data_IF_663570183157
#
_entry.id   IF_663570183157
#
_cell.length_a   1.000
_cell.length_b   1.000
_cell.length_c   1.000
_cell.angle_alpha   90.00
_cell.angle_beta   90.00
_cell.angle_gamma   90.00
#
_symmetry.space_group_name_H-M   'P 1'
#
loop_
_entity.id
_entity.type
_entity.pdbx_description
1 polymer ?
#
# COMPACT_ATOMS: atom_id res chain seq x y z
N UNK A 1 8.81 -5.47 1.57
CA UNK A 1 7.50 -5.78 0.95
C UNK A 1 7.66 -5.78 -0.09
N UNK A 2 6.47 -7.13 -0.35
CA UNK A 2 6.04 -6.75 -1.76
C UNK A 2 4.99 -6.23 -2.20
N UNK A 3 4.15 -5.49 -2.81
CA UNK A 3 3.06 -4.82 -2.35
C UNK A 3 1.83 -5.80 -3.46
N UNK A 4 1.13 -5.92 -3.28
CA UNK A 4 -0.34 -6.98 -4.14
C UNK A 4 -0.96 -5.50 -4.72
N UNK A 5 -1.26 -4.68 -4.05
CA UNK A 5 -2.67 -3.44 -4.05
C UNK A 5 -2.13 -2.69 -3.89
N UNK A 6 -2.56 -1.43 -4.83
CA UNK A 6 -1.98 -0.24 -5.29
C UNK A 6 -3.14 0.87 -5.15
N UNK A 7 -2.97 2.20 -5.06
CA UNK A 7 -3.84 3.21 -4.38
C UNK A 7 -4.80 3.06 -5.63
N UNK A 8 -6.23 3.03 -4.94
CA UNK A 8 -7.47 2.54 -5.78
C UNK A 8 -7.98 1.36 -6.21
N UNK A 9 -7.07 0.51 -5.89
CA UNK A 9 -7.32 -0.97 -6.25
C UNK A 9 -8.41 -1.51 -5.54
N UNK A 10 -9.40 -1.91 -5.49
CA UNK A 10 -10.16 -2.90 -4.83
C UNK A 10 -9.73 -3.99 -4.24
N UNK A 11 -10.28 -4.49 -2.75
CA UNK A 11 -10.28 -5.37 -2.23
C UNK A 11 -11.31 -6.08 -1.49
N UNK A 12 -11.23 -6.95 -1.19
CA UNK A 12 -12.07 -7.81 -0.14
C UNK A 12 -11.64 -8.21 1.79
N UNK A 13 -12.20 -8.42 1.97
CA UNK A 13 -12.21 -9.18 3.17
C UNK A 13 -11.21 -10.36 3.12
N UNK A 14 -10.01 -10.82 3.31
CA UNK A 14 -9.30 -11.76 3.66
C UNK A 14 -8.19 -11.98 1.95
N UNK A 15 -8.35 -10.57 1.52
CA UNK A 15 -7.18 -10.42 0.07
C UNK A 15 -5.44 -9.84 0.84
N UNK A 16 -4.42 -10.82 0.47
CA UNK A 16 -3.63 -10.13 0.67
C UNK A 16 -2.79 -8.43 0.53
N UNK A 17 -2.70 -7.68 0.89
CA UNK A 17 -2.14 -6.34 0.81
C UNK A 17 -0.73 -6.26 0.19
N UNK A 18 -0.17 -7.38 0.98
CA UNK A 18 1.51 -6.92 1.13
C UNK A 18 1.77 -8.33 1.63
N UNK A 19 3.02 -8.57 0.90
CA UNK A 19 4.30 -9.85 1.52
C UNK A 19 5.17 -9.13 2.41
N UNK A 20 5.54 -9.40 4.00
CA UNK A 20 6.34 -9.21 4.42
C UNK A 20 7.33 -10.40 4.34
N UNK A 21 8.84 -10.24 3.76
CA UNK A 21 10.07 -10.96 4.09
C UNK A 21 10.64 -10.38 4.97
N UNK A 22 10.47 -11.37 6.11
CA UNK A 22 11.86 -11.25 7.31
C UNK A 22 12.72 -12.38 7.52
N UNK A 23 14.10 -11.98 8.21
CA UNK A 23 14.52 -13.03 8.72
C UNK A 23 14.28 -13.37 9.91
N UNK A 24 13.69 -12.86 10.42
CA UNK A 24 13.34 -12.95 12.20
C UNK A 24 11.54 -13.45 12.20
N UNK A 25 11.40 -14.12 12.91
CA UNK A 25 9.59 -14.42 13.82
C UNK A 25 9.39 -13.18 14.54
N UNK A 26 10.17 -12.17 15.29
CA UNK A 26 8.84 -11.20 15.43
C UNK A 26 8.93 -10.24 14.90
N UNK A 27 8.28 -9.91 14.27
CA UNK A 27 7.74 -8.99 13.00
C UNK A 27 6.91 -8.46 13.72
N UNK A 28 5.83 -8.29 14.60
CA UNK A 28 4.42 -7.47 15.50
C UNK A 28 4.33 -5.99 14.97
N UNK A 29 5.67 -5.54 15.56
CA UNK A 29 5.83 -3.71 15.40
C UNK A 29 5.31 -3.41 14.02
N UNK A 30 6.18 -4.70 13.29
CA UNK A 30 6.44 -4.03 11.90
C UNK A 30 4.80 -4.01 11.17
N UNK A 31 4.17 -5.24 11.28
CA UNK A 31 3.17 -5.84 10.72
C UNK A 31 2.08 -4.71 11.37
N UNK A 32 1.91 -4.42 12.29
CA UNK A 32 1.26 -2.74 12.43
C UNK A 32 1.51 -1.63 12.18
N UNK A 33 3.00 -1.60 12.08
CA UNK A 33 3.37 -0.05 10.93
C UNK A 33 2.31 -0.21 10.13
N UNK A 34 2.75 -1.52 9.21
CA UNK A 34 1.80 -1.66 7.85
C UNK A 34 0.42 -1.40 7.83
N UNK A 35 -0.44 -2.16 8.96
CA UNK A 35 -1.50 -1.95 8.48
C UNK A 35 -2.41 -0.31 9.09
N UNK A 36 -1.73 0.36 9.74
CA UNK A 36 -1.93 1.46 9.89
C UNK A 36 -1.80 2.54 8.87
N UNK A 37 -0.09 2.06 7.76
CA UNK A 37 -0.42 2.78 6.59
C UNK A 37 -1.76 2.75 5.56
N UNK A 38 -2.33 1.64 5.90
CA UNK A 38 -3.19 1.54 4.51
C UNK A 38 -4.65 2.03 5.32
N UNK A 39 -5.02 2.71 4.14
CA UNK A 39 -6.71 3.21 4.45
C UNK A 39 -7.25 2.66 3.13
N UNK A 40 -8.18 2.12 4.05
CA UNK A 40 -9.33 1.41 2.99
C UNK A 40 -10.63 2.48 3.29
N UNK A 41 -11.22 2.79 1.89
CA UNK A 41 -12.79 3.52 2.21
C UNK A 41 -13.67 2.76 0.96
N UNK A 42 -15.00 3.16 1.06
CA UNK A 42 -16.14 3.07 0.14
C UNK A 42 -15.59 3.73 -1.03
N UNK A 43 -14.64 4.24 -1.70
CA UNK A 43 -15.20 4.69 -3.07
C UNK A 43 -13.30 5.19 -3.48
N UNK A 44 -12.93 4.64 -4.55
CA UNK A 44 -11.74 4.80 -5.28
C UNK A 44 -11.42 6.48 -5.20
N UNK A 45 -9.93 6.52 -4.66
CA UNK A 45 -9.95 7.92 -4.71
C UNK A 45 -9.11 8.15 -6.23
N UNK A 46 -9.35 9.87 -6.06
CA UNK A 46 -9.06 10.86 -7.59
C UNK A 46 -7.72 9.96 -7.82
N UNK A 47 -7.50 9.59 -9.13
CA UNK A 47 -5.88 9.88 -9.42
C UNK A 47 -5.72 11.13 -9.76
N UNK A 48 -4.15 11.09 -8.87
CA UNK A 48 -3.14 11.90 -9.42
C UNK A 48 -2.27 11.52 -10.42
N UNK A 49 -1.36 12.32 -11.40
CA UNK A 49 -0.33 12.23 -12.08
C UNK A 49 0.87 11.87 -11.61
N UNK A 50 1.51 10.54 -12.15
CA UNK A 50 2.60 10.53 -11.46
C UNK A 50 3.82 11.85 -11.34
N UNK A 51 4.10 12.08 -12.69
CA UNK A 51 4.75 13.13 -12.87
C UNK A 51 4.09 14.51 -12.84
N UNK A 52 4.09 15.06 -12.19
CA UNK A 52 3.34 16.49 -12.15
C UNK A 52 3.84 17.60 -13.12
N UNK A 53 5.08 17.31 -12.85
CA UNK A 53 5.76 18.57 -14.40
C UNK A 53 6.91 18.00 -15.10
N UNK A 54 7.39 18.24 -16.24
CA UNK A 54 8.73 18.07 -16.55
C UNK A 54 9.40 19.56 -16.95
N UNK A 55 10.28 19.94 -16.43
CA UNK A 55 10.87 21.07 -16.35
C UNK A 55 12.42 20.83 -17.55
N UNK A 56 12.06 21.88 -18.44
CA UNK A 56 13.35 21.99 -19.34
C UNK A 56 13.57 23.42 -19.56
N UNK A 57 14.44 23.28 -19.61
CA UNK A 57 15.71 24.85 -19.88
C UNK A 57 15.27 25.64 -20.94
#
# INVERSE_FOLDING_TARGET
LVLHKKLGTPVTKGDTLVTLHADTENVDAISNMIRNAYHIGDKAPKKTPLIQEVIRP
#
